data_IF_172605752996
#
_entry.id   IF_172605752996
#
_cell.length_a   1.000
_cell.length_b   1.000
_cell.length_c   1.000
_cell.angle_alpha   90.00
_cell.angle_beta   90.00
_cell.angle_gamma   90.00
#
_symmetry.space_group_name_H-M   'P 1'
#
loop_
_entity.id
_entity.type
_entity.pdbx_description
1 polymer ?
#
# COMPACT_ATOMS: atom_id res chain seq x y z
N UNK A 1 5.19 2.38 -12.03
CA UNK A 1 6.40 1.59 -11.04
C UNK A 1 5.25 1.60 -9.76
N UNK A 2 4.87 2.71 -9.28
CA UNK A 2 3.86 2.86 -8.05
C UNK A 2 2.28 1.80 -7.94
N UNK A 3 2.07 1.82 -9.46
CA UNK A 3 0.80 0.85 -9.77
C UNK A 3 1.22 -0.69 -9.51
N UNK A 4 2.17 -1.23 -9.09
CA UNK A 4 2.89 -2.52 -8.57
C UNK A 4 2.64 -3.07 -7.12
N UNK A 5 2.98 -2.18 -6.23
CA UNK A 5 2.65 -2.31 -5.03
C UNK A 5 1.00 -1.72 -4.18
N UNK A 6 0.52 -1.11 -5.29
CA UNK A 6 -0.71 -0.64 -5.19
C UNK A 6 -1.83 -1.79 -5.23
N UNK A 7 -1.55 -2.75 -6.30
CA UNK A 7 -2.10 -3.85 -6.55
C UNK A 7 -1.60 -5.13 -5.91
N UNK A 8 -0.17 -5.01 -5.39
CA UNK A 8 -0.21 -5.57 -4.06
C UNK A 8 -0.68 -5.57 -2.78
N UNK A 9 -0.82 -4.05 -2.67
CA UNK A 9 -1.63 -4.10 -1.36
C UNK A 9 -3.41 -4.36 -1.42
N UNK A 10 -3.62 -4.14 -2.68
CA UNK A 10 -5.16 -4.72 -2.65
C UNK A 10 -5.33 -5.82 -2.98
N UNK A 11 -4.44 -6.66 -3.64
CA UNK A 11 -4.74 -8.25 -3.67
C UNK A 11 -4.24 -9.14 -2.84
N UNK A 12 -2.78 -8.84 -2.49
CA UNK A 12 -2.01 -9.74 -1.32
C UNK A 12 -2.84 -9.82 0.10
N UNK A 13 -3.72 -9.21 0.63
CA UNK A 13 -4.30 -9.06 1.86
C UNK A 13 -5.43 -10.56 1.56
N UNK A 14 -6.20 -10.34 0.67
CA UNK A 14 -7.25 -11.34 -0.06
C UNK A 14 -6.19 -12.96 0.19
N UNK A 15 -5.27 -12.93 -0.56
CA UNK A 15 -4.63 -14.12 -0.72
C UNK A 15 -3.92 -14.71 0.50
N UNK A 16 -3.31 -13.39 1.65
CA UNK A 16 -2.77 -13.74 2.99
C UNK A 16 -3.71 -14.38 3.82
N UNK A 17 -4.94 -13.72 4.05
CA UNK A 17 -5.83 -13.79 4.79
C UNK A 17 -6.87 -14.53 4.90
N UNK A 18 -7.16 -14.72 3.12
CA UNK A 18 -8.85 -15.13 3.26
C UNK A 18 -8.59 -17.09 3.37
N UNK A 19 -7.84 -17.30 4.60
CA UNK A 19 -7.80 -19.11 5.04
C UNK A 19 -7.90 -19.48 6.21
N UNK A 20 -7.96 -20.51 6.64
CA UNK A 20 -7.77 -21.10 8.18
C UNK A 20 -7.18 -20.00 9.17
N UNK A 21 -5.85 -19.72 8.79
CA UNK A 21 -5.22 -18.74 9.70
C UNK A 21 -5.49 -17.52 10.51
N UNK A 22 -6.51 -17.15 8.93
CA UNK A 22 -6.90 -15.69 9.28
C UNK A 22 -8.76 -15.53 9.25
N UNK A 23 -9.57 -15.17 8.28
CA UNK A 23 -10.54 -14.81 8.53
C UNK A 23 -11.55 -16.22 8.97
N UNK A 24 -11.19 -17.22 8.40
CA UNK A 24 -11.66 -18.39 8.88
C UNK A 24 -10.94 -19.35 10.16
N UNK A 25 -10.06 -18.81 10.49
CA UNK A 25 -9.32 -18.99 11.96
C UNK A 25 -10.97 -19.17 12.93
N UNK A 26 -10.84 -20.57 13.65
CA UNK A 26 -12.14 -20.62 14.59
C UNK A 26 -11.62 -19.78 16.17
N UNK A 27 -10.37 -19.79 16.30
CA UNK A 27 -9.56 -19.18 17.62
C UNK A 27 -9.97 -17.62 17.30
N UNK A 28 -9.85 -17.14 16.70
CA UNK A 28 -10.04 -15.54 16.39
C UNK A 28 -11.44 -15.27 17.13
N UNK A 29 -11.54 -14.15 18.01
CA UNK A 29 -12.80 -13.39 18.40
C UNK A 29 -13.45 -12.77 17.19
N UNK A 30 -14.73 -13.00 16.96
CA UNK A 30 -15.15 -11.97 15.82
C UNK A 30 -14.59 -10.47 15.62
N UNK A 31 -14.28 -9.67 16.57
CA UNK A 31 -13.65 -8.64 16.26
C UNK A 31 -12.67 -8.22 15.37
N UNK A 32 -11.61 -9.70 15.90
CA UNK A 32 -10.53 -9.69 15.44
C UNK A 32 -10.83 -9.76 13.54
N UNK A 33 -11.58 -10.66 13.25
CA UNK A 33 -12.00 -11.19 11.90
C UNK A 33 -12.54 -9.57 11.01
N UNK A 34 -13.45 -8.83 11.80
CA UNK A 34 -14.02 -7.52 11.51
C UNK A 34 -12.88 -6.90 11.48
N UNK A 35 -11.51 -6.50 12.26
CA UNK A 35 -10.19 -5.84 11.67
C UNK A 35 -9.57 -6.33 10.53
N UNK A 36 -9.67 -7.77 10.09
CA UNK A 36 -8.61 -8.32 9.21
C UNK A 36 -9.59 -7.81 7.71
N UNK A 37 -10.79 -7.94 7.58
CA UNK A 37 -11.91 -7.96 6.61
C UNK A 37 -11.39 -6.51 6.19
N UNK A 38 -11.96 -5.58 7.48
CA UNK A 38 -11.16 -3.87 7.25
C UNK A 38 -10.57 -3.62 6.17
N UNK A 39 -9.04 -4.44 7.21
CA UNK A 39 -7.88 -4.43 6.19
C UNK A 39 -7.79 -4.75 4.62
N UNK A 40 -8.27 -6.10 5.05
CA UNK A 40 -8.29 -6.23 3.04
C UNK A 40 -9.05 -5.28 2.17
N UNK A 41 -10.29 -5.19 2.67
CA UNK A 41 -11.28 -4.10 1.93
C UNK A 41 -10.29 -2.85 2.00
N UNK A 42 -9.37 -2.05 3.17
CA UNK A 42 -8.89 -0.75 3.21
C UNK A 42 -7.75 -0.70 1.74
N UNK A 43 -6.96 -2.05 1.72
CA UNK A 43 -6.12 -2.34 0.50
C UNK A 43 -6.64 -2.07 -0.63
N UNK A 44 -7.82 -2.69 -0.55
CA UNK A 44 -8.71 -2.93 -2.12
C UNK A 44 -8.69 -1.45 -2.60
N UNK A 45 -9.16 -0.51 -1.46
CA UNK A 45 -9.83 0.69 -1.95
C UNK A 45 -8.50 1.84 -1.92
N UNK A 46 -7.93 1.61 -1.03
CA UNK A 46 -6.08 2.34 -1.39
C UNK A 46 -5.43 1.61 -2.93
N UNK A 47 -5.84 0.94 -3.08
CA UNK A 47 -5.03 0.63 -4.36
C UNK A 47 -6.06 1.03 -5.74
N UNK A 48 -7.26 0.65 -5.29
CA UNK A 48 -8.46 1.80 -6.06
C UNK A 48 -8.22 3.06 -6.50
N UNK A 49 -8.00 4.22 -4.99
CA UNK A 49 -7.58 5.22 -5.29
C UNK A 49 -6.19 5.40 -5.71
N UNK A 50 -4.95 4.94 -5.59
CA UNK A 50 -3.75 4.88 -6.15
C UNK A 50 -3.73 5.33 -7.64
N UNK A 51 -4.95 3.90 -8.28
CA UNK A 51 -4.73 3.42 -9.54
C UNK A 51 -5.87 4.58 -9.95
N UNK A 52 -6.66 5.17 -9.84
CA UNK A 52 -7.06 6.25 -10.03
C UNK A 52 -6.74 7.58 -10.36
N UNK A 53 -5.96 7.39 -9.38
CA UNK A 53 -5.20 9.41 -9.50
C UNK A 53 -3.77 8.89 -10.71
N UNK A 54 -2.97 7.29 -10.64
CA UNK A 54 -2.38 7.69 -11.39
C UNK A 54 -2.22 7.19 -12.86
N UNK A 55 -3.73 6.83 -13.47
CA UNK A 55 -3.89 6.49 -14.59
C UNK A 55 -5.40 7.29 -15.14
N UNK A 56 -6.01 8.25 -14.36
CA UNK A 56 -6.91 9.77 -15.10
C UNK A 56 -5.71 10.38 -15.81
N UNK A 57 -6.74 10.93 -16.92
CA UNK A 57 -5.96 11.80 -17.38
C UNK A 57 -5.41 13.42 -16.81
N UNK A 58 -4.19 13.85 -16.54
CA UNK A 58 -4.32 15.12 -15.87
C UNK A 58 -4.32 16.25 -16.98
N UNK A 59 -4.96 17.09 -17.23
CA UNK A 59 -5.68 18.40 -18.27
C UNK A 59 -4.20 19.31 -17.61
N UNK A 60 -3.24 19.70 -17.14
CA UNK A 60 -2.34 20.10 -16.68
C UNK A 60 -0.92 19.24 -16.12
N UNK A 61 -0.14 19.96 -16.00
CA UNK A 61 1.19 19.52 -15.33
C UNK A 61 1.18 19.57 -14.09
N UNK A 62 0.42 20.80 -13.29
CA UNK A 62 -0.36 20.44 -11.71
C UNK A 62 -0.67 19.38 -11.38
N UNK A 63 -1.78 19.57 -12.28
CA UNK A 63 -2.90 18.04 -11.79
C UNK A 63 -1.63 16.97 -12.17
N UNK A 64 -0.98 16.74 -12.92
CA UNK A 64 -0.43 15.20 -13.23
C UNK A 64 0.57 15.42 -11.69
N UNK A 65 1.19 16.10 -11.28
CA UNK A 65 1.73 16.43 -9.97
C UNK A 65 1.16 15.81 -9.04
N UNK A 66 -0.04 16.58 -8.45
CA UNK A 66 -0.87 16.40 -7.77
C UNK A 66 -1.39 14.77 -7.52
N UNK A 67 -1.74 13.96 -8.74
CA UNK A 67 -2.26 13.13 -9.02
C UNK A 67 -1.08 12.05 -8.47
N UNK A 68 0.21 12.35 -9.24
CA UNK A 68 1.55 11.32 -8.49
C UNK A 68 1.87 11.08 -7.31
N UNK A 69 0.66 12.64 -6.32
CA UNK A 69 1.67 12.43 -4.97
C UNK A 69 0.14 12.39 -4.35
N UNK A 70 -0.84 11.90 -5.11
CA UNK A 70 -1.83 11.21 -4.33
C UNK A 70 -1.99 9.43 -4.57
N UNK A 71 -1.79 9.36 -5.34
CA UNK A 71 -0.77 8.07 -6.31
C UNK A 71 -0.10 7.39 -5.10
N UNK A 72 0.79 8.15 -5.13
CA UNK A 72 2.41 7.62 -4.26
C UNK A 72 2.15 7.36 -2.33
N UNK A 73 0.64 8.39 -1.89
CA UNK A 73 0.62 8.39 -0.91
C UNK A 73 -0.83 7.11 -0.66
N UNK A 74 -1.68 7.22 -1.26
CA UNK A 74 -2.73 5.66 -1.32
C UNK A 74 -1.66 4.45 -1.53
N UNK A 75 -0.38 3.98 -2.38
CA UNK A 75 0.15 3.26 -2.64
C UNK A 75 1.08 3.00 -1.45
N UNK A 76 1.53 3.61 -0.48
CA UNK A 76 2.06 3.42 0.48
C UNK A 76 1.84 2.74 1.25
N UNK A 77 0.23 3.89 1.78
CA UNK A 77 -0.69 4.11 2.87
C UNK A 77 -0.37 2.46 3.79
N UNK A 78 -1.16 1.78 2.82
CA UNK A 78 -1.33 0.28 3.26
C UNK A 78 0.24 -0.33 4.03
N UNK A 79 1.01 -0.08 3.49
CA UNK A 79 2.58 -0.75 4.01
C UNK A 79 2.89 0.00 5.21
N UNK A 80 2.98 1.20 4.97
CA UNK A 80 2.99 2.35 6.24
C UNK A 80 2.60 2.10 7.30
N UNK A 81 1.08 2.14 7.49
CA UNK A 81 0.12 1.43 8.61
C UNK A 81 0.18 0.09 9.06
N UNK A 82 0.78 -1.04 8.26
CA UNK A 82 1.26 -2.27 8.48
C UNK A 82 2.40 -2.49 9.59
N UNK A 83 3.56 -1.49 9.07
CA UNK A 83 4.56 -1.04 9.73
C UNK A 83 4.51 -1.58 10.95
N UNK A 84 3.48 -0.09 10.81
CA UNK A 84 3.06 1.10 12.41
C UNK A 84 2.51 0.17 13.08
N UNK A 85 1.73 -1.16 12.80
CA UNK A 85 1.08 -2.01 13.77
C UNK A 85 2.03 -2.40 14.63
N UNK A 86 2.89 -2.12 14.71
CA UNK A 86 4.34 -2.91 15.51
C UNK A 86 4.34 -2.10 16.56
N UNK A 87 4.10 -0.57 16.55
CA UNK A 87 4.67 -0.16 17.46
C UNK A 87 3.07 0.01 18.45
N UNK A 88 1.97 -0.33 18.11
CA UNK A 88 0.87 -0.56 19.31
C UNK A 88 1.14 -1.65 20.53
N UNK A 89 0.73 -1.37 21.83
CA UNK A 89 0.87 -2.09 22.68
C UNK A 89 -0.24 -3.48 22.74
N UNK A 90 0.29 -4.65 22.85
CA UNK A 90 -0.07 -5.91 22.55
C UNK A 90 -0.57 -6.42 21.25
N UNK A 91 -0.02 -5.69 20.40
CA UNK A 91 -0.22 -5.87 18.53
C UNK A 91 0.41 -7.20 18.34
N UNK A 92 0.60 -7.95 17.14
CA UNK A 92 1.35 -8.72 16.85
C UNK A 92 0.99 -8.77 15.22
N UNK A 93 1.98 -9.21 14.52
CA UNK A 93 2.39 -9.62 13.39
C UNK A 93 1.97 -11.18 13.06
N UNK A 94 2.14 -12.12 13.83
CA UNK A 94 1.73 -13.02 13.37
C UNK A 94 0.84 -14.14 14.98
N UNK A 95 -0.21 -14.88 14.75
CA UNK A 95 -0.87 -15.39 15.91
C UNK A 95 0.47 -16.72 16.78
N UNK A 96 0.06 -17.01 17.62
CA UNK A 96 0.88 -18.13 17.86
C UNK A 96 0.23 -19.41 17.43
N UNK A 97 0.68 -20.63 17.14
CA UNK A 97 2.32 -20.84 17.39
C UNK A 97 3.48 -20.26 16.74
N UNK A 98 3.30 -18.96 16.05
CA UNK A 98 4.62 -18.12 15.22
C UNK A 98 4.83 -17.50 16.21
N UNK A 99 5.77 -17.37 15.50
CA UNK A 99 7.22 -16.29 16.39
C UNK A 99 8.00 -15.69 15.79
N UNK A 100 7.33 -15.06 14.98
CA UNK A 100 8.18 -13.74 13.32
C UNK A 100 7.45 -12.66 14.35
N UNK A 101 8.81 -12.02 14.07
CA UNK A 101 8.46 -10.50 14.51
C UNK A 101 8.08 -9.48 13.32
N UNK A 102 7.94 -10.07 11.85
CA UNK A 102 7.25 -8.94 10.96
C UNK A 102 7.63 -10.29 9.91
N UNK A 103 6.89 -11.19 9.55
CA UNK A 103 6.93 -12.21 8.43
C UNK A 103 6.59 -11.00 7.02
N UNK A 104 5.75 -10.30 6.74
CA UNK A 104 4.94 -9.35 5.35
C UNK A 104 6.39 -8.61 5.35
N UNK A 105 7.59 -8.09 6.11
CA UNK A 105 8.40 -7.59 5.82
C UNK A 105 8.93 -7.62 3.98
N UNK A 106 9.13 -9.02 3.99
CA UNK A 106 9.80 -9.43 2.66
C UNK A 106 8.64 -9.15 1.18
N UNK A 107 7.24 -8.46 1.90
CA UNK A 107 6.54 -7.79 0.61
C UNK A 107 6.66 -6.26 0.84
N UNK A 108 6.25 -5.70 2.00
CA UNK A 108 6.16 -4.59 2.44
C UNK A 108 7.30 -3.77 2.08
N UNK A 109 8.54 -3.69 2.59
CA UNK A 109 9.62 -3.31 1.96
C UNK A 109 10.19 -2.93 0.83
N UNK A 110 10.37 -3.55 0.40
CA UNK A 110 10.34 -4.24 -1.62
C UNK A 110 8.86 -3.07 -1.98
N UNK A 111 7.56 -3.48 -1.42
CA UNK A 111 6.25 -2.35 -2.41
C UNK A 111 6.77 -0.84 -1.75
N UNK A 112 7.43 -0.65 -0.76
CA UNK A 112 7.88 1.01 -0.14
C UNK A 112 8.63 1.47 -1.09
N UNK A 113 9.83 0.68 -1.35
CA UNK A 113 11.12 1.09 -2.33
C UNK A 113 10.35 1.02 -3.52
N UNK A 114 9.62 0.29 -4.30
CA UNK A 114 9.08 0.86 -5.50
C UNK A 114 8.18 1.44 -5.26
N UNK A 115 7.62 2.24 -4.38
CA UNK A 115 6.74 3.66 -4.56
C UNK A 115 7.81 4.74 -4.44
N UNK A 116 8.69 4.38 -3.80
CA UNK A 116 9.43 5.74 -3.09
C UNK A 116 10.42 5.86 -4.70
N UNK A 117 10.80 4.45 -5.13
CA UNK A 117 11.92 4.68 -6.41
C UNK A 117 10.85 5.35 -7.61
N UNK A 118 9.91 4.68 -7.61
CA UNK A 118 8.87 5.16 -9.19
C UNK A 118 8.73 6.61 -8.50
N UNK A 119 8.17 6.82 -7.61
CA UNK A 119 7.83 8.50 -7.37
C UNK A 119 8.80 9.55 -7.71
N UNK A 120 10.22 9.58 -7.45
CA UNK A 120 11.27 9.91 -7.30
C UNK A 120 11.74 10.27 -9.10
N UNK A 121 11.54 8.87 -9.83
CA UNK A 121 12.09 9.08 -11.46
C UNK A 121 10.82 9.51 -11.91
N UNK A 122 9.61 9.08 -11.45
CA UNK A 122 8.63 10.56 -12.01
C UNK A 122 8.22 11.68 -11.60
N UNK A 123 8.43 12.42 -10.76
CA UNK A 123 8.83 13.45 -10.21
C UNK A 123 10.31 14.34 -10.95
N UNK A 124 11.04 13.45 -11.18
CA UNK A 124 12.01 13.93 -11.81
C UNK A 124 11.73 14.52 -13.34
N UNK A 125 11.00 13.51 -14.06
CA UNK A 125 10.29 13.46 -15.52
C UNK A 125 9.78 14.71 -15.42
N UNK A 126 8.83 14.72 -14.84
CA UNK A 126 7.99 16.24 -14.75
C UNK A 126 8.83 17.20 -14.48
N UNK A 127 9.96 17.49 -13.87
CA UNK A 127 10.47 18.71 -13.19
C UNK A 127 11.61 19.02 -14.78
N UNK A 128 12.30 18.20 -15.36
CA UNK A 128 12.94 17.95 -16.27
C UNK A 128 12.17 18.60 -17.71
N UNK A 129 11.31 18.53 -17.83
CA UNK A 129 10.03 19.11 -18.84
C UNK A 129 9.88 20.45 -18.56
N UNK A 130 9.78 20.60 -17.29
CA UNK A 130 9.72 22.37 -16.70
C UNK A 130 11.03 22.99 -16.80
N UNK A 131 12.10 22.54 -17.23
CA UNK A 131 13.29 23.80 -17.76
C UNK A 131 13.38 23.40 -19.26
N UNK A 132 12.95 22.62 -19.90
CA UNK A 132 12.99 22.79 -21.59
C UNK A 132 11.99 23.31 -22.06
N UNK A 133 11.11 23.69 -21.10
CA UNK A 133 9.80 24.08 -21.68
C UNK A 133 9.79 25.87 -21.94
N UNK A 134 10.87 26.26 -20.63
CA UNK A 134 11.60 27.74 -20.62
C UNK A 134 12.67 28.51 -21.32
N UNK A 135 12.99 27.90 -22.04
CA UNK A 135 14.42 27.65 -22.64
C UNK A 135 13.62 27.99 -24.65
#
# INVERSE_FOLDING_TARGET
>A
MISVPAVVAGVGPYIADWNETHIHNPNWPPHAKFHNAQTMSLGAGLAGAALLQLWRPADSRAGARAALDGGAVSAALYWVTQISALAYPGSRAVDPPGRQVFPQAVVALPSLALVGLGYALERRRLHHHDQDARG
#
